data_IF_559202499983
#
_entry.id   IF_559202499983
#
_cell.length_a   1.000
_cell.length_b   1.000
_cell.length_c   1.000
_cell.angle_alpha   90.00
_cell.angle_beta   90.00
_cell.angle_gamma   90.00
#
_symmetry.space_group_name_H-M   'P 1'
#
loop_
_entity.id
_entity.type
_entity.pdbx_description
1 polymer ?
#
# COMPACT_ATOMS: atom_id res chain seq x y z
N UNK A 1 20.97 -2.86 9.03
CA UNK A 1 19.85 -2.58 9.92
C UNK A 1 18.85 -3.71 8.82
N UNK A 2 17.76 -4.84 9.51
CA UNK A 2 16.93 -5.98 9.11
C UNK A 2 15.47 -5.15 9.10
N UNK A 3 15.10 -4.94 7.91
CA UNK A 3 13.40 -4.37 8.52
C UNK A 3 12.48 -5.41 7.99
N UNK A 4 12.01 -5.78 9.39
CA UNK A 4 10.38 -6.09 8.79
C UNK A 4 9.17 -5.97 7.95
N UNK A 5 9.49 -6.72 6.77
CA UNK A 5 8.33 -6.07 5.46
C UNK A 5 6.61 -6.41 6.41
N UNK A 6 6.15 -5.32 6.58
CA UNK A 6 4.71 -4.77 7.40
C UNK A 6 3.78 -4.48 6.02
N UNK A 7 2.30 -4.73 5.86
CA UNK A 7 1.56 -4.32 5.08
C UNK A 7 0.39 -3.37 6.02
N UNK A 8 0.09 -1.94 6.09
CA UNK A 8 -0.81 -1.57 6.54
C UNK A 8 -1.63 -1.04 5.88
N UNK A 9 -3.09 -1.27 6.28
CA UNK A 9 -4.25 -0.76 5.80
C UNK A 9 -4.48 0.91 5.77
N UNK A 10 -4.31 1.19 4.51
CA UNK A 10 -4.55 2.89 4.42
C UNK A 10 -5.91 3.31 3.93
N UNK A 11 -6.47 2.48 3.25
CA UNK A 11 -8.17 2.66 2.71
C UNK A 11 -8.87 3.74 3.92
N UNK A 12 -9.14 5.05 3.51
CA UNK A 12 -9.76 5.82 4.60
C UNK A 12 -9.15 5.88 5.80
N UNK A 13 -8.06 5.98 5.84
CA UNK A 13 -6.90 6.33 6.96
C UNK A 13 -6.21 7.52 6.67
N UNK A 14 -6.33 8.49 7.48
CA UNK A 14 -5.67 9.68 7.37
C UNK A 14 -4.01 9.90 7.50
N UNK A 15 -3.58 10.44 6.36
CA UNK A 15 -2.37 10.24 6.06
C UNK A 15 -1.65 12.22 6.14
N UNK A 16 -0.80 12.54 7.18
CA UNK A 16 -0.25 13.72 6.14
C UNK A 16 1.31 13.51 6.05
N UNK A 17 1.31 14.56 4.91
CA UNK A 17 2.38 15.41 4.17
C UNK A 17 2.84 16.04 4.67
N UNK A 18 4.28 16.84 4.94
CA UNK A 18 4.59 17.94 5.24
C UNK A 18 6.05 18.11 4.42
N UNK A 19 5.48 19.19 3.29
CA UNK A 19 5.95 19.64 2.35
C UNK A 19 5.54 19.38 0.66
N UNK A 20 5.69 21.05 -0.18
CA UNK A 20 4.94 21.00 -0.75
C UNK A 20 5.57 20.56 -2.63
N UNK A 21 6.77 20.16 -2.37
CA UNK A 21 7.39 20.07 -3.65
C UNK A 21 7.68 18.74 -4.44
N UNK A 22 8.01 18.39 -5.26
CA UNK A 22 8.26 16.75 -6.37
C UNK A 22 8.12 15.94 -5.53
N UNK A 23 8.92 15.25 -4.63
CA UNK A 23 8.90 14.64 -3.63
C UNK A 23 7.56 13.90 -2.49
N UNK A 24 7.02 15.66 -2.47
CA UNK A 24 5.56 15.29 -1.30
C UNK A 24 4.80 14.82 -2.53
N UNK A 25 4.14 15.52 -3.69
CA UNK A 25 3.62 14.98 -5.22
C UNK A 25 3.90 13.52 -4.95
N UNK A 26 5.30 12.95 -5.52
CA UNK A 26 5.19 11.55 -5.77
C UNK A 26 4.46 10.68 -4.13
N UNK A 27 5.36 10.78 -2.91
CA UNK A 27 4.53 10.37 -2.27
C UNK A 27 3.09 10.49 -1.88
N UNK A 28 2.50 11.67 -2.07
CA UNK A 28 0.84 11.95 -1.80
C UNK A 28 0.17 10.84 -3.02
N UNK A 29 0.66 10.95 -4.24
CA UNK A 29 -0.12 9.88 -5.95
C UNK A 29 0.11 8.84 -5.20
N UNK A 30 1.36 8.17 -3.57
CA UNK A 30 1.13 6.75 -3.34
C UNK A 30 0.48 6.13 -2.92
N UNK A 31 0.56 7.16 -1.61
CA UNK A 31 -0.06 6.98 -0.48
C UNK A 31 -1.93 6.98 -1.08
N UNK A 32 -2.34 7.95 -1.87
CA UNK A 32 -3.66 7.84 -2.24
C UNK A 32 -3.90 6.87 -3.89
N UNK A 33 -3.10 5.64 -4.37
CA UNK A 33 -3.43 4.61 -4.76
C UNK A 33 -3.41 3.48 -3.90
N UNK A 34 -3.36 3.99 -2.05
CA UNK A 34 -4.00 2.80 -1.65
C UNK A 34 -5.21 3.01 -0.63
N UNK A 35 -6.08 4.13 -1.33
CA UNK A 35 -7.31 5.07 -0.92
C UNK A 35 -6.99 5.66 0.49
N UNK A 36 -5.81 6.30 0.84
CA UNK A 36 -5.68 7.08 1.89
C UNK A 36 -6.16 8.53 1.93
N UNK A 37 -6.66 9.14 3.00
CA UNK A 37 -7.15 10.63 2.97
C UNK A 37 -5.63 11.12 2.93
N UNK A 38 -5.31 11.78 2.50
CA UNK A 38 -4.18 12.59 2.54
C UNK A 38 -4.43 14.31 3.09
N UNK A 39 -3.54 14.46 3.77
CA UNK A 39 -3.45 15.91 4.37
C UNK A 39 -2.06 16.27 3.90
N UNK A 40 -2.13 17.72 3.19
CA UNK A 40 -0.72 18.31 3.13
C UNK A 40 -0.95 19.23 4.11
N UNK A 41 0.32 19.60 4.36
CA UNK A 41 1.30 20.78 5.14
C UNK A 41 2.04 21.49 4.36
N UNK A 42 2.36 22.40 4.19
CA UNK A 42 3.12 23.04 3.25
C UNK A 42 2.95 24.48 3.48
N UNK A 43 4.32 25.57 3.68
CA UNK A 43 3.99 26.93 3.17
C UNK A 43 3.98 27.14 1.60
N UNK A 44 4.19 26.54 0.61
CA UNK A 44 4.49 26.52 -0.99
C UNK A 44 3.63 25.42 -1.33
N UNK A 45 3.64 24.91 -1.92
CA UNK A 45 2.85 23.88 -3.10
C UNK A 45 3.65 24.31 -4.16
N UNK A 46 3.69 23.48 -5.48
CA UNK A 46 3.89 22.81 -6.74
C UNK A 46 2.55 23.11 -7.24
N UNK A 47 2.37 23.87 -8.35
CA UNK A 47 0.72 23.59 -9.22
C UNK A 47 0.36 22.11 -9.07
N UNK A 48 0.64 20.46 -9.05
CA UNK A 48 0.51 19.74 -9.33
C UNK A 48 -0.32 19.49 -8.00
N UNK A 49 -0.03 19.39 -6.82
CA UNK A 49 -0.72 19.20 -5.85
C UNK A 49 -1.60 20.52 -5.30
N UNK A 50 -1.86 21.53 -5.68
CA UNK A 50 -2.82 22.26 -5.80
C UNK A 50 -3.80 22.01 -6.60
N UNK A 51 -3.57 21.37 -8.19
CA UNK A 51 -4.97 20.59 -8.85
C UNK A 51 -5.36 19.41 -7.90
N UNK A 52 -4.96 18.88 -7.41
CA UNK A 52 -5.24 17.61 -6.41
C UNK A 52 -6.28 18.09 -5.50
N UNK A 53 -5.67 19.22 -4.85
CA UNK A 53 -6.81 20.28 -3.41
C UNK A 53 -8.10 20.85 -4.59
N UNK A 54 -7.50 21.61 -5.78
CA UNK A 54 -9.10 22.11 -6.79
C UNK A 54 -9.92 20.85 -7.18
N UNK A 55 -9.44 19.33 -7.05
CA UNK A 55 -9.70 18.10 -7.94
C UNK A 55 -10.28 17.93 -6.68
N UNK A 56 -10.23 18.05 -5.16
CA UNK A 56 -10.93 17.13 -4.17
C UNK A 56 -10.40 16.26 -3.66
N UNK A 57 -9.64 15.72 -4.28
CA UNK A 57 -8.32 14.96 -3.32
C UNK A 57 -7.87 14.23 -2.36
N UNK A 58 -7.13 15.97 -2.02
CA UNK A 58 -6.55 16.17 -1.05
C UNK A 58 -6.81 17.19 -0.10
N UNK A 59 -6.41 17.35 1.38
CA UNK A 59 -6.84 18.50 2.43
C UNK A 59 -5.54 19.29 1.93
N UNK A 60 -5.34 20.58 1.77
CA UNK A 60 -4.08 21.46 1.76
C UNK A 60 -4.23 23.03 2.40
N UNK A 61 -2.91 22.94 3.33
CA UNK A 61 -3.25 24.15 4.32
C UNK A 61 -1.96 24.44 3.93
N UNK A 62 -1.80 25.90 3.34
CA UNK A 62 -0.57 26.71 2.85
C UNK A 62 -0.22 27.39 3.82
N UNK A 63 0.30 26.96 5.20
CA UNK A 63 0.58 27.13 6.47
C UNK A 63 2.10 26.47 6.89
N UNK A 64 2.98 26.70 7.98
CA UNK A 64 3.79 25.96 8.77
C UNK A 64 2.68 25.35 9.44
N UNK A 65 3.97 23.85 9.50
CA UNK A 65 3.48 22.67 10.71
C UNK A 65 3.72 23.34 12.03
N UNK A 66 2.32 22.50 12.19
CA UNK A 66 1.94 22.85 13.95
C UNK A 66 2.13 21.38 14.48
N UNK A 67 2.51 20.88 15.48
CA UNK A 67 2.17 19.76 16.65
C UNK A 67 0.97 19.07 16.47
N UNK A 68 -0.08 20.01 16.57
CA UNK A 68 -1.63 18.97 16.11
C UNK A 68 -1.52 18.17 15.28
N UNK A 69 -1.05 18.59 13.86
CA UNK A 69 -0.79 18.23 12.69
C UNK A 69 -0.12 16.26 12.21
N UNK A 70 -0.04 16.39 13.48
CA UNK A 70 0.20 14.76 13.46
C UNK A 70 -1.07 14.00 14.30
N UNK A 71 -1.92 14.63 14.80
CA UNK A 71 -3.07 14.06 15.67
C UNK A 71 -3.44 13.08 14.82
N UNK A 72 -4.07 11.79 15.22
CA UNK A 72 -4.52 11.73 14.66
C UNK A 72 -4.23 10.73 12.84
N UNK A 73 -3.59 10.99 12.98
CA UNK A 73 -2.31 10.61 11.45
C UNK A 73 -1.88 8.52 11.65
N UNK A 74 -2.34 8.46 10.68
CA UNK A 74 -1.63 7.15 10.05
C UNK A 74 -0.55 6.61 10.38
N UNK A 75 -0.27 7.76 9.10
CA UNK A 75 1.54 7.83 8.94
C UNK A 75 1.58 8.97 8.62
N UNK A 76 3.06 9.46 8.39
CA UNK A 76 3.25 11.14 8.69
C UNK A 76 4.93 10.91 7.35
N UNK A 77 4.63 11.67 6.09
CA UNK A 77 5.91 11.75 5.37
C UNK A 77 6.44 13.17 5.37
N UNK A 78 7.45 13.20 5.65
CA UNK A 78 8.13 14.69 5.48
C UNK A 78 9.27 14.95 4.71
N UNK A 79 8.94 16.07 3.55
CA UNK A 79 9.42 15.92 2.79
C UNK A 79 10.12 17.48 1.96
N UNK A 80 10.34 17.85 3.41
CA UNK A 80 10.88 19.44 3.37
C UNK A 80 12.42 19.43 3.18
N UNK A 81 13.31 20.76 3.01
CA UNK A 81 14.37 21.11 2.58
C UNK A 81 14.67 21.45 4.40
N UNK A 82 14.34 21.59 5.15
CA UNK A 82 14.45 21.97 6.51
C UNK A 82 14.83 20.90 7.45
N UNK A 83 15.82 20.91 7.61
CA UNK A 83 16.33 19.94 8.30
C UNK A 83 15.89 19.74 9.86
N UNK A 84 15.99 21.42 10.60
CA UNK A 84 15.68 21.18 12.04
C UNK A 84 13.88 21.09 12.11
N UNK A 85 12.98 21.21 11.06
CA UNK A 85 11.35 20.55 10.80
C UNK A 85 11.35 18.98 11.25
N UNK A 86 12.08 18.76 9.72
CA UNK A 86 12.20 17.33 9.57
C UNK A 86 12.84 16.29 10.88
N UNK A 87 13.64 17.12 12.17
CA UNK A 87 14.09 16.24 13.02
C UNK A 87 12.89 16.79 14.05
N UNK A 88 12.28 17.95 14.52
CA UNK A 88 11.17 18.37 15.32
C UNK A 88 9.65 17.17 14.84
N UNK A 89 9.62 17.39 13.63
CA UNK A 89 8.28 16.16 13.28
C UNK A 89 8.67 14.59 13.36
N UNK A 90 9.84 14.14 13.24
CA UNK A 90 10.59 12.86 13.47
C UNK A 90 10.41 12.83 14.64
N UNK A 91 10.60 13.69 15.67
CA UNK A 91 11.19 13.09 17.17
C UNK A 91 9.25 13.04 17.92
N UNK A 92 8.23 14.08 17.32
CA UNK A 92 7.28 14.02 17.47
C UNK A 92 6.06 13.08 16.87
N UNK A 93 6.37 12.51 16.19
CA UNK A 93 5.65 11.05 15.37
C UNK A 93 6.06 9.87 16.58
N UNK A 94 7.75 10.37 16.91
CA UNK A 94 8.16 8.54 17.60
C UNK A 94 7.69 8.52 18.91
N UNK A 95 7.72 9.97 19.86
CA UNK A 95 6.67 9.82 20.45
C UNK A 95 5.06 9.70 20.83
N UNK A 96 4.43 9.69 19.78
CA UNK A 96 2.93 9.53 19.38
C UNK A 96 3.23 8.08 18.80
N UNK A 97 3.81 7.44 18.35
CA UNK A 97 3.88 6.32 18.43
C UNK A 97 3.68 5.68 16.81
N UNK A 98 3.63 7.22 16.03
CA UNK A 98 3.28 6.88 14.99
C UNK A 98 3.98 6.92 13.69
N UNK A 99 4.15 5.93 13.18
CA UNK A 99 5.24 6.34 12.00
C UNK A 99 5.49 7.06 11.00
N UNK A 100 6.51 7.45 10.67
CA UNK A 100 7.21 8.25 10.07
C UNK A 100 8.49 8.07 9.11
N UNK A 101 8.44 8.96 8.41
CA UNK A 101 9.09 8.71 7.26
C UNK A 101 9.87 10.24 6.69
N UNK A 102 11.16 10.10 6.81
CA UNK A 102 11.80 11.97 6.60
C UNK A 102 12.31 11.30 5.40
N UNK A 103 12.08 12.21 4.12
CA UNK A 103 12.60 11.74 2.55
C UNK A 103 14.33 12.45 2.69
N UNK A 104 15.08 11.24 2.33
CA UNK A 104 16.60 11.24 2.24
C UNK A 104 17.12 11.57 3.76
N UNK A 105 17.08 11.52 5.12
CA UNK A 105 17.06 11.18 6.31
C UNK A 105 17.14 9.91 6.95
N UNK A 106 17.71 8.58 6.44
CA UNK A 106 17.48 7.51 7.00
C UNK A 106 16.81 7.10 8.54
N UNK A 107 17.91 7.89 9.48
CA UNK A 107 17.70 7.80 10.97
C UNK A 107 16.70 8.80 11.63
N UNK A 108 16.15 9.33 10.84
CA UNK A 108 14.93 9.86 11.31
C UNK A 108 13.32 9.56 10.81
N UNK A 109 13.63 7.82 10.34
CA UNK A 109 12.47 7.18 9.91
C UNK A 109 12.45 6.33 10.83
N UNK A 110 11.01 5.86 10.83
CA UNK A 110 10.59 4.47 11.80
C UNK A 110 10.30 3.77 10.41
N UNK A 111 9.83 3.68 9.27
CA UNK A 111 9.40 3.27 8.03
C UNK A 111 9.97 3.67 7.33
N UNK A 112 9.86 2.60 5.80
CA UNK A 112 10.96 2.91 4.31
C UNK A 112 9.41 2.70 3.45
N UNK A 113 9.42 3.54 2.44
CA UNK A 113 8.57 3.03 1.32
C UNK A 113 9.51 2.13 0.52
N UNK A 114 8.98 1.27 -0.22
CA UNK A 114 9.70 0.37 -0.79
C UNK A 114 9.27 0.31 -2.62
N UNK A 115 10.12 -0.56 -3.63
CA UNK A 115 9.01 -0.45 -4.24
C UNK A 115 8.09 -1.33 -4.59
N UNK A 116 6.80 -0.54 -5.31
CA UNK A 116 5.82 -1.71 -5.82
C UNK A 116 5.62 -2.33 -6.50
N UNK A 117 4.42 -3.02 -6.96
CA UNK A 117 3.72 -3.18 -7.61
C UNK A 117 2.54 -3.28 -7.40
N UNK A 118 1.44 -2.52 -7.69
CA UNK A 118 0.31 -2.96 -7.48
C UNK A 118 -0.97 -3.02 -9.26
N UNK A 119 -1.20 -4.22 -8.78
CA UNK A 119 -2.69 -4.50 -9.85
C UNK A 119 -4.04 -4.90 -9.02
N UNK A 120 -5.18 -3.95 -8.88
CA UNK A 120 -5.43 -4.50 -8.31
C UNK A 120 -5.58 -5.05 -6.70
N UNK A 121 -6.23 -5.66 -6.32
CA UNK A 121 -5.90 -6.59 -5.09
C UNK A 121 -4.27 -6.96 -4.54
N UNK A 122 -4.04 -7.47 -5.78
CA UNK A 122 -2.26 -8.17 -6.05
C UNK A 122 -1.37 -6.69 -5.84
N UNK A 123 -0.62 -7.22 -4.38
CA UNK A 123 0.61 -6.15 -4.19
C UNK A 123 1.60 -6.76 -4.13
N UNK A 124 2.71 -6.35 -4.87
CA UNK A 124 4.28 -6.87 -4.49
C UNK A 124 4.98 -5.94 -3.92
N UNK A 125 5.87 -6.28 -2.83
CA UNK A 125 6.80 -4.93 -2.26
C UNK A 125 8.39 -5.14 -2.59
N UNK A 126 9.25 -4.47 -2.64
CA UNK A 126 10.66 -5.03 -2.78
C UNK A 126 11.05 -4.23 -2.19
N UNK A 127 12.25 -4.24 -1.28
CA UNK A 127 13.13 -3.79 -0.45
C UNK A 127 14.23 -4.28 -0.72
N UNK A 128 15.49 -3.82 -0.70
CA UNK A 128 17.29 -3.63 -0.66
C UNK A 128 17.34 -3.33 0.59
N UNK A 129 16.06 -3.23 1.49
CA UNK A 129 17.00 -2.52 3.28
C UNK A 129 17.34 -1.02 3.33
N UNK A 130 17.33 -0.68 1.83
CA UNK A 130 18.05 0.72 1.71
C UNK A 130 19.58 0.59 1.12
N UNK A 131 19.90 -0.43 0.67
CA UNK A 131 21.23 -0.85 -0.31
C UNK A 131 21.32 -0.11 -1.27
N UNK A 132 19.95 -0.50 -2.16
CA UNK A 132 20.23 -0.04 -3.40
C UNK A 132 18.73 0.42 -4.02
N UNK A 133 18.41 1.20 -4.33
CA UNK A 133 17.26 1.68 -4.60
C UNK A 133 16.94 1.38 -6.33
N UNK A 134 18.28 0.95 -7.06
CA UNK A 134 18.63 0.95 -8.52
C UNK A 134 18.02 -0.60 -8.74
N UNK A 135 18.40 -1.42 -7.87
CA UNK A 135 18.47 -2.62 -8.10
C UNK A 135 16.36 -3.18 -7.45
N UNK A 136 16.17 -2.48 -6.31
CA UNK A 136 15.06 -2.35 -5.95
C UNK A 136 13.78 -1.77 -7.34
N UNK A 137 14.51 -0.91 -8.14
CA UNK A 137 13.94 -0.67 -9.42
C UNK A 137 13.79 -1.61 -10.53
N UNK A 138 14.74 -2.33 -10.90
CA UNK A 138 15.26 -3.33 -11.85
C UNK A 138 14.15 -4.46 -11.44
N UNK A 139 14.13 -5.07 -10.28
CA UNK A 139 13.73 -6.20 -9.89
C UNK A 139 12.03 -6.02 -9.96
N UNK A 140 11.78 -5.04 -9.94
CA UNK A 140 10.44 -4.29 -9.86
C UNK A 140 9.69 -4.78 -11.19
N UNK A 141 10.69 -4.35 -12.06
CA UNK A 141 10.21 -4.42 -14.03
C UNK A 141 10.32 -5.86 -14.40
N UNK A 142 11.80 -6.79 -13.69
CA UNK A 142 11.72 -7.94 -14.03
C UNK A 142 10.01 -9.09 -13.49
N UNK A 143 9.81 -8.31 -12.15
CA UNK A 143 8.85 -9.05 -11.56
C UNK A 143 7.19 -8.43 -12.24
N UNK A 144 7.13 -7.19 -12.92
CA UNK A 144 6.30 -6.32 -13.38
C UNK A 144 5.85 -7.58 -14.56
N UNK A 145 6.62 -7.80 -15.55
CA UNK A 145 6.49 -8.65 -16.42
C UNK A 145 6.33 -10.21 -16.42
N UNK A 146 6.59 -10.71 -15.69
CA UNK A 146 6.17 -12.52 -15.17
C UNK A 146 5.17 -12.20 -14.29
N UNK A 147 4.08 -10.89 -14.23
CA UNK A 147 2.89 -11.18 -13.50
C UNK A 147 2.17 -10.96 -14.11
N UNK A 148 1.55 -12.13 -14.79
CA UNK A 148 0.20 -12.09 -15.88
C UNK A 148 -0.56 -11.67 -15.59
N UNK A 149 -2.01 -11.15 -16.40
CA UNK A 149 -3.03 -10.72 -16.71
C UNK A 149 -3.63 -11.90 -15.38
N UNK A 150 -3.88 -13.14 -15.61
CA UNK A 150 -4.41 -14.19 -15.32
C UNK A 150 -4.03 -14.42 -13.59
N UNK A 151 -3.14 -14.04 -12.81
CA UNK A 151 -2.92 -13.80 -11.56
C UNK A 151 -3.28 -12.49 -10.94
N UNK A 152 -3.61 -11.51 -11.45
CA UNK A 152 -4.38 -10.51 -10.61
C UNK A 152 -5.58 -11.03 -10.82
N UNK A 153 -6.35 -11.81 -11.77
CA UNK A 153 -7.85 -12.35 -11.77
C UNK A 153 -7.94 -13.15 -10.61
N UNK A 154 -6.96 -14.24 -11.16
CA UNK A 154 -7.02 -14.81 -10.14
C UNK A 154 -7.16 -14.69 -8.01
N UNK A 155 -6.09 -14.05 -7.86
CA UNK A 155 -6.06 -13.20 -6.71
C UNK A 155 -7.65 -12.48 -6.18
N UNK A 156 -8.19 -11.65 -7.17
CA UNK A 156 -9.63 -11.12 -6.99
C UNK A 156 -11.06 -12.52 -6.83
N UNK A 157 -10.63 -13.51 -7.81
CA UNK A 157 -11.68 -14.57 -7.36
C UNK A 157 -11.13 -15.43 -6.40
N UNK A 158 -9.91 -15.74 -5.69
CA UNK A 158 -9.71 -15.99 -4.73
C UNK A 158 -10.25 -15.19 -3.42
N UNK A 159 -10.05 -13.96 -3.23
CA UNK A 159 -10.88 -13.17 -2.29
C UNK A 159 -12.36 -13.02 -2.38
N UNK A 160 -13.01 -13.19 -3.66
CA UNK A 160 -14.64 -13.24 -3.47
C UNK A 160 -15.05 -14.55 -3.25
N UNK A 161 -14.27 -15.86 -3.03
CA UNK A 161 -14.63 -17.02 -3.29
C UNK A 161 -14.38 -18.15 -1.47
N UNK A 162 -13.68 -16.99 -0.50
CA UNK A 162 -12.58 -17.23 0.65
C UNK A 162 -13.59 -17.33 1.58
N UNK A 163 -14.61 -16.34 1.92
CA UNK A 163 -15.09 -16.38 2.97
C UNK A 163 -16.58 -17.62 2.92
N UNK A 164 -16.92 -17.54 1.62
CA UNK A 164 -17.52 -18.60 1.76
C UNK A 164 -17.49 -19.80 1.15
N UNK A 165 -16.07 -20.18 1.21
CA UNK A 165 -15.55 -21.73 1.10
C UNK A 165 -15.20 -22.11 2.33
N UNK A 166 -14.58 -21.17 3.82
CA UNK A 166 -14.54 -21.21 4.94
C UNK A 166 -15.59 -21.67 5.39
N UNK A 167 -16.95 -20.82 5.00
CA UNK A 167 -17.95 -21.15 5.81
C UNK A 167 -18.77 -22.94 5.44
N UNK A 168 -18.69 -23.29 4.43
CA UNK A 168 -18.76 -24.29 4.17
C UNK A 168 -17.72 -25.72 3.91
N UNK A 169 -16.75 -25.61 4.42
CA UNK A 169 -15.58 -26.43 4.55
C UNK A 169 -14.70 -26.07 6.14
N UNK A 170 -15.64 -26.59 7.61
CA UNK A 170 -13.78 -26.79 8.33
C UNK A 170 -13.19 -27.24 8.59
N UNK A 171 -12.54 -28.29 8.11
CA UNK A 171 -11.25 -28.67 7.63
C UNK A 171 -9.76 -28.07 6.59
N UNK A 172 -9.24 -27.93 7.53
CA UNK A 172 -8.22 -27.04 6.58
C UNK A 172 -7.10 -27.53 6.06
N UNK A 173 -7.43 -29.10 5.65
CA UNK A 173 -6.58 -29.72 4.85
C UNK A 173 -7.48 -29.90 3.44
N UNK A 174 -8.64 -29.96 3.41
CA UNK A 174 -10.06 -30.24 2.87
C UNK A 174 -9.86 -28.69 1.91
N UNK A 175 -10.08 -27.50 2.97
CA UNK A 175 -10.09 -26.08 2.31
C UNK A 175 -9.27 -25.88 1.35
N UNK A 176 -7.84 -26.54 1.81
CA UNK A 176 -6.51 -26.25 0.96
C UNK A 176 -6.68 -26.80 -0.57
N UNK A 177 -7.55 -28.34 -0.59
CA UNK A 177 -7.35 -28.77 -1.85
C UNK A 177 -8.25 -27.99 -2.32
N UNK A 178 -9.62 -27.69 -2.21
CA UNK A 178 -10.31 -26.61 -2.90
C UNK A 178 -9.99 -25.35 -3.41
N UNK A 179 -8.97 -24.74 -2.13
CA UNK A 179 -8.38 -23.41 -2.87
C UNK A 179 -7.60 -23.97 -4.05
N UNK A 180 -6.83 -24.80 -3.70
CA UNK A 180 -5.78 -25.54 -5.20
C UNK A 180 -6.33 -25.48 -6.13
N UNK A 181 -7.62 -26.32 -6.60
CA UNK A 181 -8.49 -26.62 -7.84
C UNK A 181 -8.86 -25.06 -8.32
N UNK A 182 -9.50 -24.14 -7.23
CA UNK A 182 -10.24 -23.03 -7.41
C UNK A 182 -8.77 -22.04 -7.95
N UNK A 183 -7.87 -21.90 -7.61
CA UNK A 183 -6.78 -21.54 -8.22
C UNK A 183 -6.04 -21.61 -9.35
N UNK A 184 -6.45 -23.24 -9.99
CA UNK A 184 -6.19 -23.68 -10.95
C UNK A 184 -6.75 -23.49 -12.50
N UNK A 185 -8.12 -23.20 -11.70
CA UNK A 185 -9.29 -22.78 -12.74
C UNK A 185 -9.26 -21.39 -12.94
N UNK A 186 -8.91 -20.31 -11.96
CA UNK A 186 -8.74 -19.29 -12.17
C UNK A 186 -7.52 -18.60 -13.18
N UNK A 187 -6.35 -19.57 -12.88
CA UNK A 187 -5.38 -19.10 -13.57
C UNK A 187 -5.34 -19.75 -15.24
N UNK A 188 -6.35 -20.24 -15.13
CA UNK A 188 -6.78 -20.84 -16.91
C UNK A 188 -7.46 -19.51 -17.86
N UNK A 189 -8.20 -18.41 -17.00
CA UNK A 189 -8.58 -17.48 -17.60
C UNK A 189 -9.55 -17.71 -18.28
N UNK A 190 -10.04 -18.82 -18.90
CA UNK A 190 -10.89 -18.98 -19.96
C UNK A 190 -12.54 -18.41 -19.63
N UNK A 191 -13.33 -18.95 -18.70
CA UNK A 191 -14.49 -18.23 -18.20
C UNK A 191 -14.14 -17.84 -16.71
N UNK A 192 -15.78 -16.97 -16.45
CA UNK A 192 -15.84 -16.15 -15.20
C UNK A 192 -16.37 -17.51 -14.08
N UNK A 193 -15.58 -17.51 -13.30
CA UNK A 193 -16.13 -18.29 -12.10
C UNK A 193 -17.08 -18.02 -11.09
N UNK A 194 -18.40 -18.77 -10.96
CA UNK A 194 -19.82 -18.70 -10.51
C UNK A 194 -19.85 -19.81 -9.25
N UNK A 195 -21.01 -19.02 -8.68
CA UNK A 195 -20.90 -20.04 -6.96
C UNK A 195 -20.87 -21.42 -7.36
N UNK A 196 -21.95 -21.97 -8.49
CA UNK A 196 -22.00 -23.76 -8.92
C UNK A 196 -20.40 -23.66 -9.70
N UNK A 197 -19.71 -23.25 -10.01
CA UNK A 197 -18.61 -23.35 -10.06
C UNK A 197 -17.94 -24.24 -8.94
N UNK A 198 -17.85 -23.71 -8.17
CA UNK A 198 -17.23 -23.58 -6.45
C UNK A 198 -17.85 -24.78 -6.03
N UNK A 199 -19.75 -24.74 -5.43
CA UNK A 199 -20.08 -25.80 -5.05
C UNK A 199 -19.89 -27.31 -5.70
N UNK A 200 -19.38 -27.16 -6.78
CA UNK A 200 -19.02 -28.35 -7.82
C UNK A 200 -17.64 -29.16 -7.12
N UNK A 201 -16.61 -28.22 -7.07
CA UNK A 201 -15.47 -28.12 -6.43
C UNK A 201 -15.71 -28.62 -4.78
N UNK A 202 -16.43 -28.01 -3.69
CA UNK A 202 -16.84 -28.23 -2.28
C UNK A 202 -17.41 -29.90 -2.35
N UNK A 203 -18.51 -30.23 -3.90
CA UNK A 203 -18.93 -32.09 -3.81
C UNK A 203 -18.16 -32.57 -4.12
N UNK A 204 -17.16 -32.50 -4.67
CA UNK A 204 -15.95 -34.03 -4.90
C UNK A 204 -14.54 -33.16 -4.14
N UNK A 205 -14.80 -32.82 -2.69
CA UNK A 205 -13.55 -32.45 -1.61
C UNK A 205 -13.03 -34.65 -1.16
N UNK A 206 -13.61 -35.33 -1.67
CA UNK A 206 -13.85 -36.85 -0.77
C UNK A 206 -13.21 -37.32 -1.47
N UNK A 207 -12.66 -37.65 -3.00
CA UNK A 207 -11.88 -37.65 -3.91
C UNK A 207 -10.50 -37.00 -3.66
#
# INVERSE_FOLDING_TARGET
MACFPLYVELENRCCLVVGGGTVAYRKIKQLMEFGAVVKVVTREAIDQICKLFEEDKIELHLREFQSEDVDGMTIVVVATDDSQLNKNVSCLCREKGIPVNVVDKRELCTFFFSSIIKQEQLVVSISTGGASPLIAAELKEKIKDEISENYVKATVVMGKYREYIREKVENQSQRKKVYRRLLDMALQGDKTISYRDVDRLLENIEE
#
